data_IF_635846532451
#
_entry.id   IF_635846532451
#
_cell.length_a   1.000
_cell.length_b   1.000
_cell.length_c   1.000
_cell.angle_alpha   90.00
_cell.angle_beta   90.00
_cell.angle_gamma   90.00
#
_symmetry.space_group_name_H-M   'P 1'
#
loop_
_entity.id
_entity.type
_entity.pdbx_description
1 polymer ?
#
# COMPACT_ATOMS: atom_id res chain seq x y z
N UNK A 1 -16.07 8.47 84.56
CA UNK A 1 -15.95 9.68 83.09
C UNK A 1 -14.95 9.15 82.46
N UNK A 2 -14.94 9.23 81.01
CA UNK A 2 -14.02 9.50 79.84
C UNK A 2 -14.83 9.02 79.02
N UNK A 3 -15.28 9.96 77.88
CA UNK A 3 -15.85 9.77 76.63
C UNK A 3 -14.66 9.94 75.82
N UNK A 4 -14.07 8.93 74.78
CA UNK A 4 -13.47 9.34 73.76
C UNK A 4 -13.61 9.66 72.63
N UNK A 5 -13.64 11.00 71.93
CA UNK A 5 -13.95 11.32 70.59
C UNK A 5 -13.35 10.69 69.93
N UNK A 6 -14.05 9.93 68.60
CA UNK A 6 -13.38 9.80 67.52
C UNK A 6 -13.61 10.55 66.43
N UNK A 7 -12.81 11.16 66.04
CA UNK A 7 -12.66 12.35 65.14
C UNK A 7 -12.38 11.84 63.53
N UNK A 8 -14.11 11.80 63.03
CA UNK A 8 -14.15 11.08 61.19
C UNK A 8 -13.43 12.49 60.65
N UNK A 9 -12.39 11.80 59.81
CA UNK A 9 -12.22 13.00 58.80
C UNK A 9 -12.39 12.76 57.69
N UNK A 10 -13.24 13.94 57.13
CA UNK A 10 -13.91 13.83 55.70
C UNK A 10 -13.14 13.97 54.77
N UNK A 11 -12.77 12.51 53.87
CA UNK A 11 -11.94 13.37 52.95
C UNK A 11 -12.73 13.46 51.84
N UNK A 12 -12.71 14.92 51.24
CA UNK A 12 -13.43 15.92 50.71
C UNK A 12 -12.24 15.16 49.19
N UNK A 13 -13.47 14.46 48.12
CA UNK A 13 -13.46 13.88 46.84
C UNK A 13 -13.41 15.02 45.87
N UNK A 14 -12.16 15.43 45.71
CA UNK A 14 -12.17 16.57 44.52
C UNK A 14 -12.34 15.70 43.17
N UNK A 15 -13.54 15.79 42.78
CA UNK A 15 -13.87 15.79 40.70
C UNK A 15 -12.75 16.66 40.26
N UNK A 16 -12.01 16.33 39.93
CA UNK A 16 -11.74 16.94 38.55
C UNK A 16 -12.86 16.48 37.57
N UNK A 17 -13.65 17.41 37.27
CA UNK A 17 -14.68 17.79 35.70
C UNK A 17 -13.36 18.18 34.79
N UNK A 18 -12.57 17.48 34.09
CA UNK A 18 -11.91 18.05 32.50
C UNK A 18 -12.87 18.12 31.78
N UNK A 19 -13.67 19.30 31.32
CA UNK A 19 -14.23 19.74 30.21
C UNK A 19 -13.31 19.80 29.32
N UNK A 20 -14.01 18.77 28.19
CA UNK A 20 -12.60 18.75 26.93
C UNK A 20 -13.50 19.51 26.36
N UNK A 21 -12.15 20.51 26.38
CA UNK A 21 -12.54 21.35 25.03
C UNK A 21 -12.30 20.77 23.48
N UNK A 22 -13.84 20.95 23.51
CA UNK A 22 -13.93 20.45 21.85
C UNK A 22 -13.13 21.17 20.69
N UNK A 23 -12.38 20.66 20.52
CA UNK A 23 -10.55 21.04 19.59
C UNK A 23 -11.74 21.40 17.91
N UNK A 24 -11.93 22.36 17.97
CA UNK A 24 -12.31 22.76 16.83
C UNK A 24 -11.40 23.23 15.63
N UNK A 25 -11.03 22.98 14.48
CA UNK A 25 -9.36 23.53 13.39
C UNK A 25 -10.28 23.77 12.10
N UNK A 26 -9.48 24.38 11.48
CA UNK A 26 -9.52 24.24 10.19
C UNK A 26 -8.42 23.60 9.02
N UNK A 27 -7.56 23.02 10.09
CA UNK A 27 -6.37 22.34 9.49
C UNK A 27 -6.81 21.06 9.14
N UNK A 28 -6.33 20.30 7.85
CA UNK A 28 -6.55 19.51 6.81
C UNK A 28 -5.20 19.16 6.24
N UNK A 29 -5.24 17.71 5.63
CA UNK A 29 -4.17 17.68 4.76
C UNK A 29 -4.82 16.90 3.49
N UNK A 30 -4.18 17.07 2.56
CA UNK A 30 -5.10 16.94 1.20
C UNK A 30 -4.20 15.54 0.31
N UNK A 31 -4.91 14.52 -0.03
CA UNK A 31 -3.97 13.69 -0.66
C UNK A 31 -4.31 13.70 -2.15
N UNK A 32 -3.36 13.89 -2.99
CA UNK A 32 -3.09 13.14 -4.52
C UNK A 32 -2.07 12.19 -5.12
N UNK A 33 -2.72 11.69 -6.43
CA UNK A 33 -1.78 11.12 -7.12
C UNK A 33 -1.40 10.03 -6.76
N UNK A 34 -2.31 9.08 -5.40
CA UNK A 34 -2.18 7.53 -5.28
C UNK A 34 -1.25 7.16 -6.38
N UNK A 35 -0.33 5.83 -6.29
CA UNK A 35 0.14 5.15 -7.13
C UNK A 35 0.49 4.01 -6.20
N UNK A 36 -0.85 2.94 -6.39
CA UNK A 36 -0.26 1.41 -5.38
C UNK A 36 0.62 0.66 -6.49
N UNK A 37 1.41 -0.12 -5.71
CA UNK A 37 1.92 -1.01 -6.35
C UNK A 37 1.90 -2.75 -5.90
N UNK A 38 2.50 -3.40 -5.66
CA UNK A 38 2.27 -4.93 -5.63
C UNK A 38 2.44 -5.11 -3.69
N UNK A 39 3.83 -4.09 -3.44
CA UNK A 39 3.56 -4.20 -1.39
C UNK A 39 4.39 -2.89 -1.45
N UNK A 40 4.37 -1.64 -2.39
CA UNK A 40 4.41 -0.52 -1.88
C UNK A 40 3.03 0.31 -2.53
N UNK A 41 2.86 1.64 -1.72
CA UNK A 41 2.02 2.50 -2.52
C UNK A 41 2.98 3.98 -2.47
N UNK A 42 2.33 4.93 -3.10
CA UNK A 42 3.55 6.47 -2.88
C UNK A 42 1.95 6.93 -3.18
N UNK A 43 1.83 8.22 -2.80
CA UNK A 43 0.79 9.46 -2.75
C UNK A 43 1.93 10.73 -2.50
N UNK A 44 0.66 11.54 -3.01
CA UNK A 44 1.14 13.35 -2.66
C UNK A 44 0.60 13.88 -1.45
N UNK A 45 0.96 14.03 -0.41
CA UNK A 45 0.40 14.97 0.58
C UNK A 45 0.57 16.41 0.27
N UNK A 46 0.00 17.15 1.13
CA UNK A 46 -0.03 18.49 1.47
C UNK A 46 -0.86 19.19 2.42
N UNK A 47 -0.34 20.13 3.58
CA UNK A 47 -1.13 20.29 4.56
C UNK A 47 -1.64 21.76 4.66
N UNK A 48 -2.61 21.47 4.70
CA UNK A 48 -3.06 23.42 4.87
C UNK A 48 -3.78 23.55 6.19
N UNK A 49 -3.08 24.59 6.50
CA UNK A 49 -3.33 25.26 8.28
C UNK A 49 -3.82 26.63 8.35
N UNK A 50 -4.77 27.19 7.21
CA UNK A 50 -5.15 28.65 7.09
C UNK A 50 -4.76 29.87 8.47
N UNK A 51 -5.38 29.06 9.94
CA UNK A 51 -5.36 29.55 10.92
C UNK A 51 -4.13 29.61 11.40
N UNK A 52 -3.12 28.47 11.44
CA UNK A 52 -1.48 28.50 11.75
C UNK A 52 -2.11 27.91 13.29
N UNK A 53 -2.66 26.77 13.49
CA UNK A 53 -3.08 26.51 14.81
C UNK A 53 -2.05 24.88 15.08
N UNK A 54 -1.27 24.71 14.39
CA UNK A 54 -0.58 23.19 14.15
C UNK A 54 0.44 23.20 15.20
N UNK A 55 0.97 22.74 16.51
CA UNK A 55 1.78 22.77 16.97
C UNK A 55 3.08 23.01 16.41
N UNK A 56 3.48 21.81 15.07
CA UNK A 56 4.39 21.41 14.35
C UNK A 56 4.26 20.98 13.23
N UNK A 57 5.19 20.77 12.24
CA UNK A 57 5.07 20.29 10.97
C UNK A 57 5.54 19.64 10.69
N UNK A 58 5.73 18.38 11.76
CA UNK A 58 5.90 16.77 12.01
C UNK A 58 4.49 16.27 11.97
N UNK A 59 4.15 14.77 10.82
CA UNK A 59 2.95 14.65 10.78
C UNK A 59 2.98 13.03 10.70
N UNK A 60 2.22 12.13 11.31
CA UNK A 60 2.53 11.00 11.02
C UNK A 60 1.59 10.25 9.80
N UNK A 61 2.11 9.52 9.06
CA UNK A 61 1.06 9.32 8.25
C UNK A 61 0.79 7.41 8.26
N UNK A 62 -0.36 7.37 8.09
CA UNK A 62 -0.19 5.53 8.77
C UNK A 62 -0.79 5.37 7.45
N UNK A 63 -1.01 3.69 7.04
CA UNK A 63 -1.39 3.04 5.91
C UNK A 63 -1.82 1.74 6.97
N UNK A 64 -3.48 1.85 6.86
CA UNK A 64 -3.58 0.25 7.91
C UNK A 64 -4.63 -0.48 7.13
N UNK A 65 -4.77 -2.45 7.16
CA UNK A 65 -5.61 -3.30 7.20
C UNK A 65 -5.80 -3.98 8.13
N UNK A 66 -6.92 -4.13 8.82
CA UNK A 66 -7.12 -4.69 9.61
C UNK A 66 -5.87 -4.81 11.34
N UNK A 67 -4.91 -5.77 11.36
CA UNK A 67 -3.92 -5.88 12.30
C UNK A 67 -2.65 -5.18 11.61
N UNK A 68 -2.56 -5.23 9.65
CA UNK A 68 -1.15 -4.65 9.44
C UNK A 68 -1.53 -3.13 9.66
N UNK A 69 -0.24 -2.56 10.18
CA UNK A 69 -0.06 -0.96 9.92
C UNK A 69 1.09 -0.31 9.46
N UNK A 70 1.16 0.58 8.52
CA UNK A 70 2.69 0.67 8.45
C UNK A 70 2.76 2.13 8.54
N UNK A 71 3.73 2.45 9.70
CA UNK A 71 4.02 4.41 9.45
C UNK A 71 4.82 4.98 9.34
N UNK A 72 4.89 5.92 8.87
CA UNK A 72 6.35 6.82 8.76
C UNK A 72 5.82 8.47 9.37
N UNK A 73 7.12 8.85 10.21
CA UNK A 73 6.68 10.17 10.54
C UNK A 73 7.49 11.33 9.36
N UNK A 74 6.81 12.23 9.11
CA UNK A 74 7.38 13.39 7.97
C UNK A 74 7.10 14.82 7.82
N UNK A 75 8.11 15.28 7.90
CA UNK A 75 8.33 16.82 8.01
C UNK A 75 7.79 17.61 6.63
N UNK A 76 6.35 18.41 6.55
CA UNK A 76 5.62 18.52 5.49
C UNK A 76 5.73 20.28 5.67
N UNK A 77 6.45 21.07 5.15
CA UNK A 77 6.36 22.66 5.72
C UNK A 77 5.14 23.32 4.83
N UNK A 78 4.92 24.21 5.35
CA UNK A 78 3.95 24.89 4.72
C UNK A 78 3.94 25.44 3.41
N UNK A 79 3.24 25.08 2.56
CA UNK A 79 2.95 25.43 1.08
C UNK A 79 3.65 24.37 0.60
N UNK A 80 4.31 23.00 1.20
CA UNK A 80 5.06 22.35 0.64
C UNK A 80 4.20 21.11 -0.01
N UNK A 81 4.08 20.23 -1.06
CA UNK A 81 3.22 18.91 -1.23
C UNK A 81 4.72 18.09 -1.35
N UNK A 82 4.86 16.87 -0.45
CA UNK A 82 5.45 15.57 0.03
C UNK A 82 4.96 14.40 -0.97
N UNK A 83 6.07 14.11 -1.77
CA UNK A 83 5.41 12.59 -2.25
C UNK A 83 6.21 11.82 -1.03
N UNK A 84 5.34 11.07 -0.31
CA UNK A 84 5.51 9.74 0.51
C UNK A 84 5.19 8.44 0.22
N UNK A 85 5.95 7.46 0.47
CA UNK A 85 6.12 6.23 0.14
C UNK A 85 6.35 5.46 0.95
N UNK A 86 5.56 4.39 0.82
CA UNK A 86 5.29 3.06 2.19
C UNK A 86 5.86 2.04 0.71
N UNK A 87 6.46 1.34 2.16
CA UNK A 87 7.00 -0.35 1.45
C UNK A 87 6.47 -1.02 2.50
N UNK A 88 6.82 -2.61 2.45
CA UNK A 88 6.02 -3.73 3.55
C UNK A 88 4.54 -4.08 3.47
N UNK A 89 4.02 -3.46 2.38
CA UNK A 89 2.64 -3.93 2.27
C UNK A 89 2.41 -4.78 2.08
N UNK A 90 1.21 -5.75 2.16
CA UNK A 90 0.65 -7.15 1.83
C UNK A 90 0.31 -6.74 0.57
N UNK A 91 0.02 -7.76 -0.41
CA UNK A 91 -0.19 -8.04 -1.70
C UNK A 91 -2.08 -7.86 -1.48
N UNK A 92 -2.25 -7.34 -3.28
CA UNK A 92 -4.06 -7.35 -2.60
C UNK A 92 -4.73 -7.29 -1.55
N UNK A 93 -4.36 -6.16 -1.31
CA UNK A 93 -4.76 -5.76 -0.18
C UNK A 93 -5.44 -4.45 0.14
N UNK A 94 -6.48 -3.79 0.52
CA UNK A 94 -6.83 -2.25 0.40
C UNK A 94 -6.60 -1.81 2.12
N UNK A 95 -5.87 -0.63 1.76
CA UNK A 95 -5.36 0.29 3.22
C UNK A 95 -6.27 1.47 2.87
N UNK A 96 -6.42 1.65 4.65
CA UNK A 96 -7.22 2.86 5.07
C UNK A 96 -5.63 3.87 4.95
N UNK A 97 -6.10 5.27 5.20
CA UNK A 97 -4.91 6.59 5.26
C UNK A 97 -5.60 7.23 6.56
N UNK A 98 -4.57 7.33 7.37
CA UNK A 98 -4.80 8.42 8.61
C UNK A 98 -3.39 8.88 8.64
N UNK A 99 -3.76 10.37 8.27
CA UNK A 99 -3.37 11.73 8.91
C UNK A 99 -2.85 12.24 10.09
N UNK A 100 -1.88 12.44 10.80
CA UNK A 100 -2.39 12.98 12.27
C UNK A 100 -1.32 13.79 12.45
N UNK A 101 -1.46 15.11 13.08
CA UNK A 101 -0.63 16.19 13.55
C UNK A 101 -1.07 16.37 15.37
N UNK A 102 0.05 17.64 15.37
CA UNK A 102 -0.28 17.99 16.70
C UNK A 102 -1.15 18.97 16.84
N UNK A 103 -1.98 19.65 18.15
CA UNK A 103 -2.65 20.66 18.12
C UNK A 103 -2.94 21.09 19.51
N UNK A 104 -2.84 21.89 20.11
CA UNK A 104 -2.06 21.73 21.87
C UNK A 104 -1.97 21.09 22.91
N UNK A 105 -0.86 20.54 22.05
CA UNK A 105 0.17 19.25 22.77
C UNK A 105 -0.86 17.58 22.85
N UNK A 106 -1.89 17.65 21.36
CA UNK A 106 -2.57 16.78 21.89
C UNK A 106 -2.63 15.84 19.95
N UNK A 107 -3.16 14.92 19.77
CA UNK A 107 -2.60 14.35 18.28
C UNK A 107 -4.48 14.71 17.97
N UNK A 108 -3.75 15.34 16.50
CA UNK A 108 -4.85 15.86 15.83
C UNK A 108 -5.77 15.49 14.63
N UNK A 109 -6.70 14.84 13.85
CA UNK A 109 -6.42 13.85 13.11
C UNK A 109 -6.71 14.44 11.60
N UNK A 110 -5.91 14.87 10.60
CA UNK A 110 -6.14 15.83 9.78
C UNK A 110 -6.71 15.49 8.35
N UNK A 111 -6.92 14.03 8.08
CA UNK A 111 -6.88 13.17 7.16
C UNK A 111 -7.53 11.45 7.86
N UNK A 112 -8.52 10.96 7.11
CA UNK A 112 -9.11 9.61 7.22
C UNK A 112 -9.54 9.48 6.02
N UNK A 113 -9.31 7.70 5.97
CA UNK A 113 -10.00 7.47 4.84
C UNK A 113 -10.82 5.90 4.79
N UNK A 114 -11.29 5.54 4.32
CA UNK A 114 -12.37 4.35 4.42
C UNK A 114 -10.88 2.95 3.74
N UNK A 115 -11.26 3.19 2.18
CA UNK A 115 -10.93 2.13 1.36
C UNK A 115 -9.46 2.73 0.46
N UNK A 116 -8.70 3.88 0.41
CA UNK A 116 -8.24 4.53 -1.01
C UNK A 116 -7.21 3.74 -1.74
N UNK A 117 -5.85 2.79 -1.04
CA UNK A 117 -5.34 1.78 -1.44
C UNK A 117 -4.90 0.54 -2.15
N UNK A 118 -5.82 0.38 -2.85
CA UNK A 118 -5.26 -1.61 -3.12
C UNK A 118 -4.13 -1.80 -3.68
N UNK A 119 -3.20 -2.79 -3.12
CA UNK A 119 -2.05 -3.10 -3.27
C UNK A 119 -2.48 -4.42 -4.74
N UNK A 120 -1.92 -4.38 -5.58
CA UNK A 120 -1.50 -5.42 -6.77
C UNK A 120 -1.09 -6.80 -6.58
N UNK A 121 -1.80 -7.95 -7.19
CA UNK A 121 -1.11 -8.98 -7.26
C UNK A 121 0.65 -9.08 -7.86
N UNK A 122 1.08 -9.90 -7.66
CA UNK A 122 1.81 -10.38 -8.00
C UNK A 122 2.15 -10.82 -9.85
N UNK A 123 3.20 -10.32 -10.41
CA UNK A 123 3.02 -10.09 -11.50
C UNK A 123 2.26 -9.16 -12.27
N UNK A 124 1.42 -8.48 -11.31
CA UNK A 124 0.31 -6.73 -12.28
C UNK A 124 1.49 -5.68 -12.68
N UNK A 125 2.75 -6.05 -12.20
CA UNK A 125 3.95 -4.87 -12.52
C UNK A 125 4.88 -5.40 -12.69
N UNK A 126 5.47 -5.09 -14.17
CA UNK A 126 7.23 -5.58 -14.44
C UNK A 126 8.13 -5.43 -13.25
N UNK A 127 8.03 -4.90 -12.15
CA UNK A 127 8.81 -4.34 -10.65
C UNK A 127 8.99 -5.63 -9.78
N UNK A 128 7.76 -6.54 -9.96
CA UNK A 128 7.47 -7.66 -9.23
C UNK A 128 6.83 -8.92 -10.06
N UNK A 129 7.60 -8.83 -10.85
CA UNK A 129 7.23 -10.25 -11.54
C UNK A 129 7.30 -11.76 -11.36
N UNK A 130 6.28 -12.91 -11.95
CA UNK A 130 6.03 -14.12 -11.60
C UNK A 130 7.47 -14.74 -11.95
N UNK A 131 7.88 -14.88 -11.31
CA UNK A 131 9.07 -16.10 -11.42
C UNK A 131 8.98 -17.42 -11.98
N UNK A 132 9.56 -17.90 -13.06
CA UNK A 132 9.35 -19.32 -14.23
C UNK A 132 10.79 -19.91 -13.81
N UNK A 133 10.36 -20.89 -13.16
CA UNK A 133 11.05 -21.98 -12.83
C UNK A 133 11.59 -23.28 -13.42
N UNK A 134 9.79 -23.38 -14.18
CA UNK A 134 9.47 -24.31 -14.57
C UNK A 134 9.11 -24.81 -15.77
N UNK A 135 8.95 -25.70 -16.97
CA UNK A 135 7.89 -25.94 -18.08
C UNK A 135 6.54 -25.91 -17.59
N UNK A 136 6.18 -26.10 -16.45
CA UNK A 136 4.97 -26.23 -15.97
C UNK A 136 3.85 -24.49 -15.69
N UNK A 137 5.23 -23.78 -14.86
CA UNK A 137 4.76 -23.08 -14.79
C UNK A 137 4.81 -21.80 -16.10
N UNK A 138 5.82 -22.23 -16.71
CA UNK A 138 5.70 -21.23 -18.10
C UNK A 138 4.23 -21.37 -19.18
N UNK A 139 3.48 -22.78 -18.39
CA UNK A 139 2.33 -23.00 -19.97
C UNK A 139 1.22 -22.26 -19.14
N UNK A 140 1.40 -21.84 -17.94
CA UNK A 140 0.24 -21.26 -17.23
C UNK A 140 0.07 -19.96 -17.26
N UNK A 141 0.89 -19.21 -18.35
CA UNK A 141 1.36 -18.05 -18.11
C UNK A 141 -0.46 -16.99 -18.61
N UNK A 142 -0.39 -15.82 -18.18
CA UNK A 142 -1.15 -14.89 -18.69
C UNK A 142 -1.05 -14.07 -19.31
N UNK A 143 -2.13 -13.15 -20.29
CA UNK A 143 -1.64 -12.81 -21.53
C UNK A 143 -0.90 -11.03 -20.63
N UNK A 144 -1.56 -10.55 -19.41
CA UNK A 144 -1.40 -9.19 -19.21
C UNK A 144 -0.50 -9.59 -17.93
N UNK A 145 0.46 -10.51 -17.50
CA UNK A 145 1.65 -10.63 -16.18
C UNK A 145 2.46 -10.52 -16.76
N UNK A 146 4.07 -9.93 -15.96
CA UNK A 146 5.03 -9.91 -15.43
C UNK A 146 5.54 -11.09 -15.71
N UNK A 147 6.61 -11.73 -16.03
CA UNK A 147 7.33 -12.92 -15.75
C UNK A 147 8.67 -12.62 -16.07
N UNK A 148 9.38 -13.41 -15.21
CA UNK A 148 10.95 -13.51 -15.20
C UNK A 148 11.79 -15.25 -14.89
N UNK A 149 12.50 -15.31 -16.06
CA UNK A 149 12.94 -16.55 -16.32
C UNK A 149 13.40 -16.45 -14.74
N UNK A 150 13.85 -17.84 -13.69
CA UNK A 150 14.32 -17.81 -13.17
C UNK A 150 15.73 -19.60 -13.09
N UNK A 151 15.19 -20.45 -14.38
CA UNK A 151 15.79 -21.82 -14.74
C UNK A 151 15.81 -21.55 -15.86
N UNK A 152 17.05 -22.38 -16.63
CA UNK A 152 16.62 -22.73 -17.92
C UNK A 152 15.40 -23.94 -17.52
N UNK A 153 15.01 -23.95 -18.84
CA UNK A 153 13.61 -24.66 -19.52
C UNK A 153 13.64 -25.37 -20.61
N UNK A 154 13.74 -26.60 -19.81
CA UNK A 154 13.51 -28.00 -21.10
C UNK A 154 12.39 -28.44 -20.92
N UNK A 155 11.87 -28.05 -22.91
CA UNK A 155 10.39 -29.02 -23.14
C UNK A 155 10.86 -30.26 -23.43
N UNK A 156 11.65 -30.69 -23.88
CA UNK A 156 12.21 -32.27 -24.27
C UNK A 156 11.86 -32.32 -25.52
N UNK A 157 11.65 -31.88 -25.97
CA UNK A 157 11.18 -31.62 -27.75
C UNK A 157 9.57 -31.77 -27.55
N UNK A 158 8.60 -31.49 -26.08
CA UNK A 158 7.16 -31.51 -25.98
C UNK A 158 6.91 -30.55 -27.18
N UNK A 159 5.16 -31.30 -27.46
CA UNK A 159 4.74 -30.19 -28.53
C UNK A 159 3.67 -29.27 -27.63
N UNK A 160 4.02 -28.19 -27.75
CA UNK A 160 2.86 -27.12 -26.93
C UNK A 160 2.07 -26.85 -28.32
N UNK A 161 0.95 -25.90 -28.19
CA UNK A 161 0.01 -25.08 -28.31
C UNK A 161 0.35 -23.38 -27.93
N UNK A 162 0.67 -22.65 -28.77
CA UNK A 162 1.01 -21.05 -28.58
C UNK A 162 0.13 -20.82 -27.60
N UNK A 163 0.49 -20.33 -26.47
CA UNK A 163 -0.20 -19.84 -25.16
C UNK A 163 -1.05 -18.60 -25.05
N UNK A 164 -0.67 -18.09 -26.09
CA UNK A 164 -1.61 -16.71 -26.58
C UNK A 164 -1.86 -16.70 -28.33
N UNK A 165 -2.77 -15.82 -28.06
CA UNK A 165 -3.68 -15.67 -30.18
C UNK A 165 -3.33 -14.36 -30.40
N UNK A 166 -4.14 -14.51 -31.49
CA UNK A 166 -4.25 -12.81 -32.10
C UNK A 166 -5.60 -12.13 -31.26
N UNK A 167 -6.63 -12.96 -30.70
CA UNK A 167 -7.44 -12.39 -29.95
C UNK A 167 -7.08 -12.38 -28.90
N UNK A 168 -6.11 -12.58 -27.72
CA UNK A 168 -5.81 -12.54 -27.27
C UNK A 168 -4.31 -12.82 -26.62
N UNK A 169 -3.46 -11.18 -27.22
CA UNK A 169 -2.61 -11.37 -27.43
C UNK A 169 -1.59 -10.95 -25.50
N UNK A 170 0.02 -11.61 -25.79
CA UNK A 170 0.45 -11.39 -24.80
C UNK A 170 0.95 -10.05 -24.37
N UNK A 171 0.66 -9.48 -23.86
CA UNK A 171 0.48 -7.42 -23.33
C UNK A 171 1.38 -7.36 -22.08
N UNK A 172 2.21 -8.72 -21.63
CA UNK A 172 3.41 -8.69 -20.27
C UNK A 172 4.43 -8.39 -20.61
N UNK A 173 5.55 -8.34 -20.09
CA UNK A 173 6.52 -8.40 -20.09
C UNK A 173 7.43 -9.86 -19.67
N UNK A 174 8.06 -10.21 -20.20
CA UNK A 174 8.77 -11.16 -20.32
C UNK A 174 10.04 -10.83 -20.18
N UNK A 175 10.78 -11.25 -19.02
CA UNK A 175 12.37 -11.46 -18.71
C UNK A 175 13.01 -12.45 -18.80
N UNK A 176 14.05 -12.55 -19.94
CA UNK A 176 14.51 -14.01 -20.24
C UNK A 176 15.86 -14.37 -18.73
N UNK A 177 16.25 -13.25 -18.34
CA UNK A 177 17.08 -13.17 -17.02
C UNK A 177 18.25 -13.87 -17.37
N UNK A 178 18.90 -13.99 -18.36
CA UNK A 178 19.96 -14.77 -19.24
C UNK A 178 19.84 -16.17 -18.95
N UNK A 179 18.36 -16.60 -19.06
CA UNK A 179 18.41 -18.54 -18.79
C UNK A 179 17.66 -18.71 -20.60
N UNK A 180 17.69 -19.80 -20.82
CA UNK A 180 17.20 -20.29 -21.89
C UNK A 180 15.83 -21.22 -21.85
N UNK A 181 15.51 -21.20 -22.89
CA UNK A 181 13.96 -22.35 -22.94
C UNK A 181 14.53 -23.44 -24.57
N UNK A 182 14.66 -24.16 -24.18
CA UNK A 182 15.05 -24.99 -25.40
C UNK A 182 14.39 -26.11 -25.87
N UNK A 183 13.96 -26.80 -26.63
CA UNK A 183 13.36 -27.85 -27.38
C UNK A 183 12.07 -27.82 -26.91
N UNK A 184 11.88 -26.85 -27.22
CA UNK A 184 10.16 -26.47 -27.71
C UNK A 184 9.71 -26.83 -28.77
N UNK A 185 8.83 -27.29 -29.05
CA UNK A 185 7.55 -27.82 -29.82
C UNK A 185 6.78 -26.49 -30.67
N UNK A 186 6.15 -25.96 -30.96
CA UNK A 186 5.24 -25.00 -31.12
C UNK A 186 4.62 -25.67 -32.16
N UNK A 187 3.30 -26.06 -32.32
CA UNK A 187 2.20 -26.94 -33.42
C UNK A 187 1.60 -25.31 -33.84
N UNK A 188 1.37 -25.14 -34.85
CA UNK A 188 0.58 -24.20 -35.67
C UNK A 188 -1.06 -24.20 -35.06
N UNK A 189 -0.95 -23.01 -34.84
CA UNK A 189 -3.06 -23.17 -34.69
C UNK A 189 -3.56 -22.18 -35.90
N UNK A 190 -4.57 -22.93 -36.09
CA UNK A 190 -5.39 -23.01 -37.53
C UNK A 190 -5.30 -21.11 -37.37
N UNK A 191 -5.87 -20.13 -36.65
CA UNK A 191 -5.25 -19.13 -36.38
C UNK A 191 -4.03 -18.07 -36.35
N UNK A 192 -3.45 -18.46 -37.36
CA UNK A 192 -1.49 -18.20 -37.70
C UNK A 192 -2.62 -16.96 -38.35
N UNK A 193 -1.81 -15.48 -37.53
CA UNK A 193 -2.22 -14.40 -38.65
C UNK A 193 -1.73 -14.31 -40.55
N UNK A 194 -2.14 -14.70 -40.85
CA UNK A 194 -2.14 -14.39 -42.35
C UNK A 194 -1.71 -13.24 -43.11
N UNK A 195 -1.19 -12.39 -43.51
CA UNK A 195 -0.98 -11.32 -43.69
C UNK A 195 -1.38 -11.60 -45.39
N UNK A 196 -2.55 -10.76 -45.80
CA UNK A 196 -3.61 -10.73 -46.88
C UNK A 196 -2.41 -10.05 -48.22
#
# INVERSE_FOLDING_TARGET
MKKIIGVVTFLLLIVLAACDTVITSNARAVISNITPKTQSASFRVEVKDPSEELDNRNFKITLSSGEHTVSIDVEIAKSQIKLVEFTELNRETSYKISIIGTLNGSSYELYHSDETIKTLAIGDTEEDPISITTVEEFKEMEAKKHYKLMNDLDFENASIQPLFSAGTPFNGSFDGNGFTIKNINIKESADTYKPY
#
